data_IF_498071809223
#
_entry.id   IF_498071809223
#
_cell.length_a   1.000
_cell.length_b   1.000
_cell.length_c   1.000
_cell.angle_alpha   90.00
_cell.angle_beta   90.00
_cell.angle_gamma   90.00
#
_symmetry.space_group_name_H-M   'P 1'
#
loop_
_entity.id
_entity.type
_entity.pdbx_description
1 polymer ?
#
# COMPACT_ATOMS: atom_id res chain seq x y z
N UNK A 1 1.18 22.80 18.43
CA UNK A 1 1.90 21.54 17.93
C UNK A 1 1.70 20.55 18.83
N UNK A 2 1.29 19.08 17.92
CA UNK A 2 0.91 18.05 18.49
C UNK A 2 2.35 17.64 18.80
N UNK A 3 2.58 16.92 19.58
CA UNK A 3 3.81 16.29 20.22
C UNK A 3 3.80 14.77 19.03
N UNK A 4 4.70 14.90 18.44
CA UNK A 4 5.42 13.89 17.80
C UNK A 4 5.66 12.79 18.19
N UNK A 5 5.68 12.28 19.89
CA UNK A 5 5.75 11.50 20.32
C UNK A 5 3.99 10.77 20.54
N UNK A 6 3.37 11.16 20.83
CA UNK A 6 1.94 10.91 20.99
C UNK A 6 1.06 9.87 19.92
N UNK A 7 1.69 10.78 18.46
CA UNK A 7 0.65 9.78 17.30
C UNK A 7 0.94 7.90 17.45
N UNK A 8 0.37 7.37 17.78
CA UNK A 8 0.42 5.68 17.66
C UNK A 8 -0.55 5.57 15.97
N UNK A 9 0.31 4.54 16.03
CA UNK A 9 -0.25 3.48 14.36
C UNK A 9 -0.60 2.37 15.06
N UNK A 10 -1.56 2.22 14.25
CA UNK A 10 -2.57 0.87 14.55
C UNK A 10 -2.52 -0.13 13.83
N UNK A 11 -2.36 0.35 12.20
CA UNK A 11 -2.24 -0.06 11.13
C UNK A 11 -1.13 -1.32 10.94
N UNK A 12 -0.98 -2.34 9.79
CA UNK A 12 0.09 -3.30 10.14
C UNK A 12 1.05 -2.13 8.95
N UNK A 13 0.80 -1.60 8.07
CA UNK A 13 2.12 -1.22 7.44
C UNK A 13 1.78 0.61 7.59
N UNK A 14 1.49 1.15 8.41
CA UNK A 14 1.02 2.54 8.56
C UNK A 14 0.13 3.17 8.23
N UNK A 15 -0.50 3.04 7.34
CA UNK A 15 -1.87 3.18 6.55
C UNK A 15 -2.57 4.28 7.30
N UNK A 16 -3.12 4.50 8.62
CA UNK A 16 -3.17 5.17 9.19
C UNK A 16 -2.84 6.65 9.51
N UNK A 17 -1.22 6.40 9.69
CA UNK A 17 -0.84 7.45 9.52
C UNK A 17 -0.36 8.76 8.07
N UNK A 18 -0.20 7.58 6.86
CA UNK A 18 -0.39 8.10 5.76
C UNK A 18 -1.49 8.60 4.97
N UNK A 19 -3.08 7.87 5.96
CA UNK A 19 -4.38 8.84 5.28
C UNK A 19 -4.36 10.12 6.59
N UNK A 20 -4.40 9.89 8.16
CA UNK A 20 -4.27 10.89 8.51
C UNK A 20 -3.52 12.14 7.79
N UNK A 21 -2.38 12.13 7.51
CA UNK A 21 -1.34 13.20 6.94
C UNK A 21 -1.79 13.47 5.35
N UNK A 22 -2.68 13.26 4.87
CA UNK A 22 -3.51 13.17 3.62
C UNK A 22 -4.87 13.93 4.16
N UNK A 23 -5.49 13.67 4.94
CA UNK A 23 -7.07 14.09 5.36
C UNK A 23 -6.32 15.00 6.81
N UNK A 24 -5.59 15.74 6.79
CA UNK A 24 -4.88 16.46 7.82
C UNK A 24 -5.99 18.00 7.91
N UNK A 25 -6.79 18.30 8.56
CA UNK A 25 -7.44 19.32 8.59
C UNK A 25 -9.01 19.19 8.97
N UNK A 26 -9.40 17.74 8.30
CA UNK A 26 -10.29 17.30 8.72
C UNK A 26 -10.99 16.76 10.07
N UNK A 27 -11.60 17.20 11.14
CA UNK A 27 -11.30 17.41 12.42
C UNK A 27 -12.69 15.83 12.25
N UNK A 28 -13.80 15.91 11.51
CA UNK A 28 -14.94 14.48 12.55
C UNK A 28 -15.28 14.44 10.56
N UNK A 29 -14.26 13.18 10.22
CA UNK A 29 -14.23 12.79 8.88
C UNK A 29 -15.06 11.50 8.89
N UNK A 30 -15.57 10.87 8.16
CA UNK A 30 -16.13 9.38 7.45
C UNK A 30 -15.57 8.63 6.89
N UNK A 31 -15.10 7.37 7.45
CA UNK A 31 -14.61 6.26 6.65
C UNK A 31 -15.41 5.39 6.49
N UNK A 32 -15.11 4.13 5.55
CA UNK A 32 -15.94 3.04 5.26
C UNK A 32 -14.44 1.89 5.14
N UNK A 33 -14.73 0.98 5.77
CA UNK A 33 -13.36 -0.24 5.85
C UNK A 33 -14.05 -1.26 5.89
N UNK A 34 -13.59 -1.88 4.37
CA UNK A 34 -13.74 -3.28 3.60
C UNK A 34 -12.75 -4.25 4.12
N UNK A 35 -13.51 -5.37 4.97
CA UNK A 35 -12.37 -6.58 5.59
C UNK A 35 -11.94 -5.25 6.74
N UNK A 36 -12.87 -5.15 7.76
CA UNK A 36 -12.03 -4.01 8.91
C UNK A 36 -11.58 -4.78 10.03
N UNK A 37 -11.57 -6.54 9.93
CA UNK A 37 -11.01 -7.55 10.53
C UNK A 37 -11.43 -6.39 12.56
N UNK A 38 -9.84 -7.42 12.75
CA UNK A 38 -9.93 -6.68 14.23
C UNK A 38 -9.68 -5.24 14.62
N UNK A 39 -10.75 -4.42 16.28
CA UNK A 39 -10.48 -3.63 16.25
C UNK A 39 -9.80 -2.85 16.62
N UNK A 40 -8.80 -3.68 17.60
CA UNK A 40 -7.42 -2.77 17.87
C UNK A 40 -6.29 -3.57 17.55
N UNK A 41 -6.01 -4.47 16.36
CA UNK A 41 -5.10 -5.21 16.15
C UNK A 41 -5.13 -4.64 14.73
N UNK A 42 -4.07 -4.31 13.82
CA UNK A 42 -3.92 -3.74 12.50
C UNK A 42 -4.76 -2.71 11.78
N UNK A 43 -5.99 -2.40 12.68
CA UNK A 43 -6.86 -1.79 12.42
C UNK A 43 -6.70 -0.26 12.27
N UNK A 44 -6.59 0.31 10.60
CA UNK A 44 -6.55 1.50 9.83
C UNK A 44 -7.06 2.66 10.52
N UNK A 45 -8.57 2.00 11.13
CA UNK A 45 -9.63 3.07 11.32
C UNK A 45 -9.89 3.08 12.79
N UNK A 46 -8.39 2.60 13.46
CA UNK A 46 -8.91 2.61 15.05
C UNK A 46 -8.25 3.98 15.05
N UNK A 47 -7.75 4.55 14.73
CA UNK A 47 -6.68 5.69 14.98
C UNK A 47 -7.98 7.08 14.46
N UNK A 48 -8.68 6.79 13.77
CA UNK A 48 -9.59 7.73 13.21
C UNK A 48 -10.87 7.90 14.19
N UNK A 49 -11.11 6.62 14.60
CA UNK A 49 -12.25 6.06 15.72
C UNK A 49 -11.86 7.38 16.80
N UNK A 50 -10.60 6.85 17.58
CA UNK A 50 -10.28 7.72 19.00
C UNK A 50 -10.19 8.88 18.85
N UNK A 51 -9.81 9.70 17.47
CA UNK A 51 -10.07 11.24 17.13
C UNK A 51 -11.66 11.65 16.63
N UNK A 52 -12.53 10.84 17.18
CA UNK A 52 -14.01 11.17 17.04
C UNK A 52 -14.31 11.09 15.52
N UNK A 53 -13.68 10.37 14.74
CA UNK A 53 -14.29 9.93 13.20
C UNK A 53 -15.09 9.04 13.74
N UNK A 54 -16.36 9.03 12.55
CA UNK A 54 -17.04 7.87 12.39
C UNK A 54 -17.26 7.13 11.18
N UNK A 55 -17.43 6.07 10.98
CA UNK A 55 -17.61 5.50 9.92
C UNK A 55 -18.19 3.63 9.61
N UNK A 56 -18.60 3.45 9.06
CA UNK A 56 -18.72 2.15 8.26
C UNK A 56 -17.70 1.15 8.31
N UNK A 57 -17.48 0.10 9.06
CA UNK A 57 -16.46 -1.34 8.81
C UNK A 57 -17.43 -2.35 8.43
N UNK A 58 -16.73 -3.05 7.25
CA UNK A 58 -17.82 -4.21 6.72
C UNK A 58 -16.72 -5.51 7.25
N UNK A 59 -17.20 -6.28 7.82
CA UNK A 59 -16.24 -7.67 7.92
C UNK A 59 -17.55 -8.74 8.07
N UNK A 60 -17.10 -10.08 7.23
CA UNK A 60 -17.37 -11.12 6.96
C UNK A 60 -17.78 -12.14 8.01
N UNK A 61 -16.17 -12.48 8.60
CA UNK A 61 -16.36 -13.06 10.24
C UNK A 61 -17.06 -13.10 11.05
N UNK A 62 -17.93 -13.26 11.77
CA UNK A 62 -19.27 -13.26 12.34
C UNK A 62 -18.74 -12.83 13.85
N UNK A 63 -17.06 -13.88 14.00
CA UNK A 63 -16.49 -14.10 15.40
C UNK A 63 -15.73 -12.31 15.54
N UNK A 64 -15.51 -12.13 14.59
CA UNK A 64 -14.43 -10.62 14.52
C UNK A 64 -15.17 -9.85 14.29
N UNK A 65 -16.67 -9.95 13.35
CA UNK A 65 -17.30 -9.02 13.44
C UNK A 65 -17.90 -8.24 15.11
N UNK A 66 -18.36 -9.59 15.74
CA UNK A 66 -18.94 -9.24 17.26
C UNK A 66 -18.08 -8.25 18.09
N UNK A 67 -16.47 -8.76 17.93
CA UNK A 67 -15.65 -8.03 18.75
C UNK A 67 -15.20 -6.57 17.85
N UNK A 68 -15.57 -6.26 16.56
CA UNK A 68 -15.80 -5.14 15.97
C UNK A 68 -16.58 -4.43 16.40
N UNK A 69 -18.18 -4.40 16.63
CA UNK A 69 -19.45 -3.94 17.29
C UNK A 69 -19.58 -3.88 18.39
N UNK A 70 -18.45 -4.16 19.57
CA UNK A 70 -18.42 -4.04 20.89
C UNK A 70 -17.43 -2.93 20.87
N UNK A 71 -16.59 -2.66 19.88
CA UNK A 71 -15.46 -2.12 20.30
C UNK A 71 -15.73 -0.66 19.82
N UNK A 72 -16.35 -0.86 18.62
CA UNK A 72 -17.14 -0.01 17.91
C UNK A 72 -18.65 0.81 17.68
N UNK A 73 -18.84 1.04 19.14
CA UNK A 73 -20.59 0.88 19.16
C UNK A 73 -21.18 2.50 18.58
N UNK A 74 -19.98 3.10 18.21
CA UNK A 74 -20.26 4.39 17.46
C UNK A 74 -20.42 4.56 15.79
N UNK A 75 -20.05 3.16 15.09
CA UNK A 75 -19.80 3.31 13.93
C UNK A 75 -21.19 2.42 13.79
N UNK A 76 -21.06 2.18 12.42
CA UNK A 76 -22.15 1.16 11.54
C UNK A 76 -20.95 0.08 11.69
N UNK A 77 -21.53 -1.16 12.05
CA UNK A 77 -20.89 -2.49 11.56
C UNK A 77 -21.92 -3.01 11.38
N UNK A 78 -20.88 -3.94 10.15
CA UNK A 78 -21.97 -4.85 9.24
C UNK A 78 -21.49 -5.93 9.05
N UNK A 79 -22.08 -7.11 9.04
CA UNK A 79 -21.25 -8.80 8.73
C UNK A 79 -22.27 -9.27 7.40
N UNK A 80 -21.61 -8.73 6.73
CA UNK A 80 -21.57 -8.97 5.36
C UNK A 80 -20.38 -9.27 4.25
N UNK A 81 -20.16 -9.70 3.25
CA UNK A 81 -18.91 -9.39 2.30
C UNK A 81 -19.55 -8.18 1.00
N UNK A 82 -18.37 -7.95 0.44
CA UNK A 82 -18.83 -7.03 -0.59
C UNK A 82 -18.29 -7.50 -1.65
N UNK A 83 -18.97 -7.30 -2.91
CA UNK A 83 -18.45 -7.52 -4.06
C UNK A 83 -19.31 -6.67 -5.33
N UNK A 84 -19.51 -6.98 -6.30
CA UNK A 84 -20.00 -6.56 -7.28
C UNK A 84 -21.61 -6.43 -7.75
N UNK A 85 -22.13 -6.87 -7.06
CA UNK A 85 -23.57 -7.62 -7.29
C UNK A 85 -24.07 -8.37 -5.67
N UNK A 86 -25.30 -8.25 -5.63
CA UNK A 86 -26.06 -9.17 -4.25
C UNK A 86 -25.85 -10.51 -4.82
N UNK A 87 -25.43 -11.20 -4.02
CA UNK A 87 -25.66 -12.64 -4.04
C UNK A 87 -25.00 -13.33 -2.55
N UNK A 88 -24.95 -14.76 -2.62
CA UNK A 88 -24.39 -15.75 -2.02
C UNK A 88 -22.92 -16.16 -2.10
N UNK A 89 -22.23 -15.42 -1.77
CA UNK A 89 -20.59 -16.62 -1.73
C UNK A 89 -20.34 -17.58 -1.25
N UNK A 90 -19.19 -18.57 -1.54
CA UNK A 90 -18.91 -19.25 -0.36
C UNK A 90 -17.45 -18.57 -0.29
N UNK A 91 -17.23 -18.23 1.38
CA UNK A 91 -16.43 -18.15 1.95
C UNK A 91 -15.64 -19.40 2.64
N UNK A 92 -14.36 -18.98 2.41
CA UNK A 92 -13.33 -20.28 3.59
C UNK A 92 -12.77 -18.89 4.79
N UNK A 93 -12.85 -19.36 5.58
CA UNK A 93 -13.00 -19.14 6.84
C UNK A 93 -11.53 -19.52 7.70
N UNK A 94 -10.07 -18.91 7.75
CA UNK A 94 -8.94 -19.49 8.46
C UNK A 94 -9.13 -19.75 10.05
N UNK A 95 -9.12 -20.65 10.67
CA UNK A 95 -9.18 -21.03 12.01
C UNK A 95 -8.52 -19.97 12.90
N UNK A 96 -7.41 -20.74 12.37
CA UNK A 96 -6.00 -19.79 13.38
C UNK A 96 -5.19 -18.65 12.98
N UNK A 97 -5.97 -18.29 11.59
CA UNK A 97 -5.75 -17.02 11.09
C UNK A 97 -6.73 -16.69 10.02
N UNK A 98 -7.51 -16.00 11.05
CA UNK A 98 -9.02 -15.17 10.57
C UNK A 98 -8.69 -13.96 9.35
N UNK A 99 -7.43 -13.40 9.25
CA UNK A 99 -6.93 -12.69 8.49
C UNK A 99 -6.97 -12.81 7.06
N UNK A 100 -6.41 -14.12 7.01
CA UNK A 100 -6.68 -14.53 5.06
C UNK A 100 -7.75 -15.07 5.15
N UNK A 101 -8.52 -14.96 5.59
CA UNK A 101 -10.33 -15.86 5.02
C UNK A 101 -10.40 -14.91 3.99
N UNK A 102 -11.25 -15.45 3.15
CA UNK A 102 -11.17 -14.85 1.54
C UNK A 102 -12.25 -15.52 0.89
N UNK A 103 -12.94 -14.88 -0.24
CA UNK A 103 -13.63 -15.29 -1.26
C UNK A 103 -12.99 -15.30 -2.45
N UNK A 104 -11.81 -15.70 -2.56
CA UNK A 104 -11.31 -15.49 -4.02
C UNK A 104 -10.71 -16.97 -3.90
N UNK A 105 -11.12 -18.05 -4.99
CA UNK A 105 -10.91 -19.79 -5.22
C UNK A 105 -8.75 -19.73 -5.31
N UNK A 106 -8.81 -18.59 -6.06
CA UNK A 106 -7.36 -19.11 -6.20
C UNK A 106 -6.57 -18.83 -4.51
N UNK A 107 -7.17 -17.87 -3.83
CA UNK A 107 -6.19 -17.82 -2.22
C UNK A 107 -6.74 -19.26 -2.03
N UNK A 108 -8.29 -19.36 -1.89
CA UNK A 108 -8.92 -20.41 -1.20
C UNK A 108 -7.64 -22.30 -1.55
N UNK A 109 -7.76 -22.21 -2.45
CA UNK A 109 -6.26 -23.23 -3.06
C UNK A 109 -4.95 -22.46 -2.94
N UNK A 110 -4.50 -21.65 -2.89
CA UNK A 110 -3.03 -21.16 -2.33
C UNK A 110 -2.72 -21.37 -0.80
N UNK A 111 -3.46 -21.11 0.30
CA UNK A 111 -3.27 -21.14 1.47
C UNK A 111 -3.54 -22.06 2.14
N UNK A 112 -2.68 -22.43 3.34
CA UNK A 112 -3.05 -23.59 3.70
C UNK A 112 -3.35 -23.43 5.26
N UNK A 113 -3.79 -24.68 6.08
CA UNK A 113 -4.23 -24.24 7.67
C UNK A 113 -5.61 -25.50 7.73
N UNK A 114 -6.03 -25.20 8.31
CA UNK A 114 -7.45 -25.26 9.08
C UNK A 114 -8.44 -24.26 8.37
N UNK A 115 -9.56 -24.74 8.10
CA UNK A 115 -10.69 -23.88 7.93
C UNK A 115 -12.08 -24.27 7.86
N UNK A 116 -13.05 -23.22 7.97
CA UNK A 116 -14.22 -23.62 7.65
C UNK A 116 -14.81 -22.92 6.55
N UNK A 117 -15.30 -24.10 5.58
CA UNK A 117 -16.40 -23.26 4.40
C UNK A 117 -17.68 -23.09 4.81
N UNK A 118 -18.21 -21.31 4.43
CA UNK A 118 -19.72 -21.44 4.70
C UNK A 118 -20.20 -19.89 3.37
N UNK A 119 -21.42 -20.11 3.51
CA UNK A 119 -22.06 -19.16 2.35
C UNK A 119 -22.25 -17.32 3.16
N UNK A 120 -21.68 -16.47 2.80
CA UNK A 120 -22.01 -15.07 3.35
C UNK A 120 -22.81 -14.27 2.16
N UNK A 121 -23.33 -13.52 2.50
CA UNK A 121 -24.08 -13.16 2.35
C UNK A 121 -23.21 -11.57 1.50
N UNK A 122 -23.50 -11.28 -0.11
CA UNK A 122 -22.67 -10.69 -0.41
C UNK A 122 -23.36 -9.61 -0.79
N UNK A 123 -23.24 -7.63 -0.33
CA UNK A 123 -23.87 -6.29 -0.94
C UNK A 123 -22.60 -5.98 -1.66
N UNK A 124 -23.26 -4.92 -2.47
CA UNK A 124 -22.47 -3.79 -3.40
C UNK A 124 -22.41 -2.43 -2.63
N UNK A 125 -21.56 -2.03 -2.20
CA UNK A 125 -21.06 -0.58 -1.79
C UNK A 125 -22.49 -0.02 -2.08
N UNK A 126 -22.55 0.46 -2.98
CA UNK A 126 -23.57 1.42 -3.75
C UNK A 126 -24.92 0.73 -3.15
N UNK A 127 -25.02 0.06 -2.89
CA UNK A 127 -26.69 -0.59 -1.71
C UNK A 127 -26.41 -0.34 -0.55
N UNK A 128 -24.90 -0.52 0.12
CA UNK A 128 -24.82 0.04 2.01
C UNK A 128 -25.19 1.66 2.15
N UNK A 129 -23.71 2.56 0.95
CA UNK A 129 -23.92 3.35 1.03
C UNK A 129 -25.42 4.26 1.03
N UNK A 130 -26.36 3.91 -0.30
CA UNK A 130 -27.96 4.51 -0.07
C UNK A 130 -28.42 3.69 0.94
N UNK A 131 -28.83 2.55 1.71
CA UNK A 131 -29.26 2.34 2.87
C UNK A 131 -28.85 3.05 4.21
N UNK A 132 -27.80 3.27 4.27
CA UNK A 132 -27.21 4.30 5.22
C UNK A 132 -27.01 5.58 5.00
N UNK A 133 -27.72 6.50 4.05
CA UNK A 133 -27.26 7.85 3.33
C UNK A 133 -26.64 8.23 3.68
N UNK A 134 -24.90 7.72 3.27
CA UNK A 134 -23.58 8.24 2.94
C UNK A 134 -23.61 9.01 2.51
N UNK A 135 -22.75 9.93 2.49
CA UNK A 135 -22.50 11.75 1.88
C UNK A 135 -21.16 11.83 1.80
N UNK A 136 -20.26 11.81 2.39
CA UNK A 136 -18.89 12.56 2.39
C UNK A 136 -18.33 11.45 2.70
N UNK A 137 -17.40 10.60 2.40
CA UNK A 137 -16.55 9.41 2.30
C UNK A 137 -15.17 10.37 2.42
N UNK A 138 -14.39 10.45 3.68
CA UNK A 138 -13.08 10.85 3.43
C UNK A 138 -11.94 9.80 2.89
N UNK A 139 -12.41 8.82 3.45
CA UNK A 139 -11.47 7.57 2.98
C UNK A 139 -11.88 6.24 2.87
N UNK A 140 -12.14 5.47 1.58
CA UNK A 140 -12.31 3.96 1.72
C UNK A 140 -11.16 3.24 1.95
N UNK A 141 -10.84 2.22 2.72
CA UNK A 141 -10.01 1.29 2.78
C UNK A 141 -11.10 0.13 2.06
N UNK A 142 -10.00 -1.14 1.09
CA UNK A 142 -10.03 -2.19 0.74
C UNK A 142 -9.02 -2.93 0.74
N UNK A 143 -9.19 -4.33 1.75
CA UNK A 143 -8.57 -5.44 2.30
C UNK A 143 -8.62 -6.41 2.37
N UNK A 144 -9.12 -7.08 1.33
CA UNK A 144 -10.25 -8.21 1.41
C UNK A 144 -9.72 -9.93 0.48
N UNK A 145 -8.37 -10.20 0.90
CA UNK A 145 -7.66 -11.35 0.61
C UNK A 145 -7.85 -11.87 -1.10
N UNK A 146 -7.88 -10.59 -1.92
CA UNK A 146 -7.69 -10.99 -3.19
C UNK A 146 -9.27 -10.96 -3.96
N UNK A 147 -10.09 -10.26 -3.29
CA UNK A 147 -11.78 -10.48 -3.52
C UNK A 147 -11.83 -8.51 -3.94
N UNK A 148 -10.49 -7.10 -4.14
CA UNK A 148 -10.64 -6.46 -4.22
C UNK A 148 -11.58 -5.68 -5.59
N UNK A 149 -10.99 -6.38 -6.56
CA UNK A 149 -11.94 -5.66 -8.13
C UNK A 149 -13.15 -6.37 -7.99
N UNK A 150 -14.02 -6.99 -7.27
CA UNK A 150 -15.47 -7.04 -7.36
C UNK A 150 -15.76 -6.21 -6.27
N UNK A 151 -15.12 -5.44 -5.16
CA UNK A 151 -15.63 -4.50 -4.28
C UNK A 151 -15.38 -3.39 -5.20
N UNK A 152 -14.59 -2.96 -5.66
CA UNK A 152 -14.73 -2.00 -6.82
C UNK A 152 -15.59 -1.66 -7.98
N UNK A 153 -15.83 -3.10 -8.81
CA UNK A 153 -17.14 -2.19 -9.55
C UNK A 153 -18.30 -2.51 -8.57
N UNK A 154 -18.38 -2.88 -7.35
CA UNK A 154 -19.97 -2.66 -6.80
C UNK A 154 -19.99 -1.31 -6.09
N UNK A 155 -19.19 -0.13 -6.10
CA UNK A 155 -19.58 0.70 -6.56
C UNK A 155 -19.99 1.73 -7.15
N UNK A 156 -20.97 2.93 -7.07
CA UNK A 156 -21.28 4.00 -8.10
C UNK A 156 -20.44 4.90 -8.38
N UNK A 157 -18.97 5.11 -8.62
CA UNK A 157 -18.30 5.83 -8.47
C UNK A 157 -18.42 7.31 -9.24
N UNK A 158 -19.42 7.33 -10.10
CA UNK A 158 -20.22 8.65 -10.15
C UNK A 158 -21.15 9.40 -8.91
N UNK A 159 -21.71 8.68 -7.94
CA UNK A 159 -22.39 8.77 -6.78
C UNK A 159 -21.75 8.90 -5.69
N UNK A 160 -20.74 7.84 -5.29
CA UNK A 160 -20.03 7.46 -4.32
C UNK A 160 -18.29 8.00 -4.77
N UNK A 161 -18.06 9.24 -4.18
CA UNK A 161 -16.44 9.71 -4.16
C UNK A 161 -15.69 9.41 -2.72
N UNK A 162 -15.29 8.80 -2.19
CA UNK A 162 -14.14 8.41 -1.47
C UNK A 162 -12.94 9.64 -1.67
N UNK A 163 -12.39 10.68 -0.84
CA UNK A 163 -11.24 11.67 -1.38
C UNK A 163 -10.60 10.86 -1.51
N UNK A 164 -9.99 9.78 -0.64
CA UNK A 164 -8.74 9.16 -0.93
C UNK A 164 -9.58 7.27 -1.07
N UNK A 165 -8.90 6.38 -1.47
CA UNK A 165 -9.05 4.98 -1.99
C UNK A 165 -7.92 4.47 -1.40
N UNK A 166 -7.53 3.47 -0.31
CA UNK A 166 -6.55 2.48 -0.18
C UNK A 166 -6.87 1.10 -0.16
N UNK A 167 -6.23 0.78 -1.12
CA UNK A 167 -6.40 -0.62 -1.84
C UNK A 167 -5.27 -1.85 -1.17
N UNK A 168 -5.27 -2.52 -0.85
CA UNK A 168 -4.62 -3.78 -0.62
C UNK A 168 -4.30 -4.33 -2.19
N UNK A 169 -2.88 -4.32 -2.24
CA UNK A 169 -2.52 -4.40 -3.73
C UNK A 169 -1.54 -5.82 -3.60
N UNK A 170 -1.47 -6.59 -2.32
CA UNK A 170 -0.36 -7.99 -2.97
C UNK A 170 -1.30 -9.07 -3.75
N UNK A 171 -2.17 -9.07 -3.79
CA UNK A 171 -3.27 -10.13 -4.19
C UNK A 171 -4.20 -10.15 -5.48
N UNK A 172 -3.32 -9.13 -6.23
CA UNK A 172 -4.23 -8.61 -7.33
C UNK A 172 -4.40 -9.04 -8.91
N UNK A 173 -5.93 -10.11 -8.24
CA UNK A 173 -6.07 -10.89 -9.12
C UNK A 173 -6.84 -10.29 -10.84
N UNK A 174 -6.81 -9.12 -10.86
CA UNK A 174 -6.82 -8.16 -12.04
C UNK A 174 -6.50 -6.65 -11.71
N UNK A 175 -5.73 -6.02 -12.44
CA UNK A 175 -5.40 -4.69 -12.86
C UNK A 175 -6.26 -3.83 -12.99
N UNK A 176 -6.88 -2.96 -11.38
CA UNK A 176 -7.16 -1.87 -11.29
C UNK A 176 -7.12 -0.44 -11.92
N UNK A 177 -5.63 -0.42 -11.97
CA UNK A 177 -5.53 1.24 -12.43
C UNK A 177 -6.34 1.79 -13.32
N UNK A 178 -6.67 0.87 -14.59
CA UNK A 178 -7.26 1.43 -15.49
C UNK A 178 -8.74 1.79 -14.89
N UNK A 179 -9.26 1.03 -14.03
CA UNK A 179 -10.50 1.39 -13.72
C UNK A 179 -10.94 2.26 -12.83
N UNK A 180 -9.72 3.18 -11.71
CA UNK A 180 -9.63 3.92 -11.05
C UNK A 180 -9.62 5.11 -11.99
N UNK A 181 -8.45 5.31 -12.71
CA UNK A 181 -8.35 6.24 -13.99
C UNK A 181 -9.52 6.74 -14.64
N UNK A 182 -9.77 5.67 -15.29
CA UNK A 182 -11.40 5.92 -16.12
C UNK A 182 -12.59 6.51 -14.68
N UNK A 183 -12.44 6.27 -13.54
CA UNK A 183 -13.10 6.97 -12.65
C UNK A 183 -13.02 8.33 -11.90
N UNK A 184 -11.62 8.86 -12.57
CA UNK A 184 -11.16 10.25 -12.31
C UNK A 184 -10.04 10.05 -10.78
N UNK A 185 -9.11 8.71 -10.46
CA UNK A 185 -8.98 8.69 -9.40
C UNK A 185 -7.44 8.92 -9.39
N UNK A 186 -6.28 9.09 -8.96
CA UNK A 186 -4.80 9.33 -9.34
C UNK A 186 -4.01 8.51 -8.27
N UNK A 187 -3.41 7.32 -8.96
CA UNK A 187 -2.40 7.13 -7.81
C UNK A 187 -1.25 7.81 -7.26
N UNK A 188 -1.65 8.08 -5.92
CA UNK A 188 -0.43 8.59 -5.23
C UNK A 188 0.35 8.00 -5.16
N UNK A 189 0.92 7.18 -4.28
CA UNK A 189 1.79 5.99 -3.61
C UNK A 189 1.37 4.64 -3.88
N UNK A 190 2.28 3.57 -3.81
CA UNK A 190 2.34 2.34 -3.58
C UNK A 190 3.25 1.94 -2.65
N UNK A 191 3.32 1.58 -1.27
CA UNK A 191 4.16 1.23 -0.11
C UNK A 191 4.69 -0.47 -0.55
N UNK A 192 4.46 -0.91 -1.01
CA UNK A 192 4.45 -1.89 -1.60
C UNK A 192 3.42 -3.13 -1.28
N UNK A 193 2.65 -2.98 -0.32
CA UNK A 193 1.61 -3.50 0.13
C UNK A 193 -0.15 -3.11 -0.48
N UNK A 194 -0.01 -1.73 0.17
CA UNK A 194 -1.23 -0.57 -0.23
C UNK A 194 -0.57 0.12 -1.42
N UNK A 195 -1.97 0.64 -2.37
CA UNK A 195 -2.06 1.25 -3.23
C UNK A 195 -3.08 2.58 -2.58
N UNK A 196 -2.30 4.01 -2.96
CA UNK A 196 -3.20 4.97 -2.46
C UNK A 196 -3.87 5.88 -3.32
N UNK A 197 -5.36 5.30 -3.57
CA UNK A 197 -5.70 6.64 -4.79
C UNK A 197 -6.42 8.03 -4.56
N UNK A 198 -5.89 9.29 -5.21
CA UNK A 198 -6.78 10.63 -4.39
C UNK A 198 -7.81 10.90 -5.65
N UNK A 199 -9.33 11.47 -5.19
CA UNK A 199 -10.07 11.88 -6.45
C UNK A 199 -9.07 13.18 -7.47
N UNK A 200 -9.55 13.24 -8.38
CA UNK A 200 -9.21 14.72 -8.78
C UNK A 200 -9.70 15.78 -8.56
N UNK A 201 -10.44 15.35 -7.71
CA UNK A 201 -11.57 16.64 -7.19
C UNK A 201 -11.06 17.21 -5.83
N UNK A 202 -10.07 16.13 -5.09
CA UNK A 202 -9.75 16.20 -4.02
C UNK A 202 -7.77 16.23 -3.80
N UNK A 203 -7.30 16.76 -5.34
CA UNK A 203 -5.96 16.06 -5.24
C UNK A 203 -5.03 17.33 -4.73
N UNK A 204 -5.48 18.13 -4.23
CA UNK A 204 -5.16 19.18 -3.43
C UNK A 204 -4.49 18.94 -2.07
N UNK A 205 -5.07 17.71 -1.33
CA UNK A 205 -4.89 17.07 -0.16
C UNK A 205 -3.50 16.20 -0.24
N UNK A 206 -3.36 16.09 -1.53
CA UNK A 206 -1.50 15.49 -1.53
C UNK A 206 -0.30 16.84 -1.38
N UNK A 207 -0.63 18.14 -1.62
CA UNK A 207 0.45 19.35 -1.51
C UNK A 207 0.48 19.22 -0.28
N UNK A 208 0.15 18.80 0.95
CA UNK A 208 0.46 18.25 2.33
C UNK A 208 1.68 17.37 2.56
N UNK A 209 1.66 16.38 1.94
CA UNK A 209 1.93 14.81 1.91
C UNK A 209 3.35 15.20 1.12
N UNK A 210 4.11 15.81 0.29
CA UNK A 210 5.24 16.21 0.29
C UNK A 210 6.21 16.56 0.83
N UNK A 211 5.78 17.17 1.85
CA UNK A 211 6.48 17.82 2.68
C UNK A 211 6.68 17.23 3.94
N UNK A 212 6.20 15.79 4.29
CA UNK A 212 5.95 14.96 5.30
C UNK A 212 6.39 13.93 5.24
N UNK A 213 7.04 13.29 4.12
CA UNK A 213 7.54 12.10 4.46
C UNK A 213 8.93 12.05 5.38
N UNK A 214 9.12 13.26 5.92
CA UNK A 214 9.98 13.02 7.10
C UNK A 214 9.43 12.73 8.18
N UNK A 215 7.91 12.69 8.55
CA UNK A 215 7.54 12.50 9.58
C UNK A 215 6.96 10.98 9.89
N UNK A 216 7.47 9.80 9.19
CA UNK A 216 7.73 8.89 9.21
C UNK A 216 8.51 8.02 10.39
N UNK A 217 9.40 8.68 10.49
CA UNK A 217 10.65 8.63 11.59
C UNK A 217 9.89 8.84 13.30
N UNK A 218 9.02 9.43 13.12
CA UNK A 218 8.32 10.32 14.50
C UNK A 218 7.24 9.56 15.76
N UNK A 219 6.98 8.43 15.37
CA UNK A 219 5.50 7.85 15.48
C UNK A 219 6.41 6.31 16.67
N UNK A 220 5.07 6.27 17.40
CA UNK A 220 5.69 5.01 18.29
C UNK A 220 4.99 3.95 17.58
N UNK A 221 5.38 2.68 17.49
CA UNK A 221 5.17 1.47 17.06
C UNK A 221 4.70 0.66 18.24
N UNK A 222 3.37 -0.16 18.44
CA UNK A 222 3.12 -0.85 19.29
C UNK A 222 4.00 -2.35 19.44
N UNK A 223 4.16 -2.92 20.59
CA UNK A 223 5.57 -3.67 20.56
C UNK A 223 5.42 -5.15 19.77
N UNK A 224 3.76 -5.05 19.84
CA UNK A 224 4.01 -6.42 18.49
C UNK A 224 4.79 -6.21 17.18
N UNK A 225 4.10 -4.68 16.76
CA UNK A 225 4.26 -4.44 15.67
C UNK A 225 5.99 -3.59 15.22
N UNK A 226 6.28 -3.38 16.35
CA UNK A 226 7.96 -3.45 16.73
C UNK A 226 8.90 -4.53 15.94
N UNK A 227 8.48 -5.61 16.96
CA UNK A 227 9.25 -7.01 16.38
C UNK A 227 8.80 -7.42 14.86
N UNK A 228 7.62 -7.15 14.09
CA UNK A 228 7.80 -7.38 13.14
C UNK A 228 8.28 -6.81 12.05
N UNK A 229 7.97 -4.90 12.32
CA UNK A 229 8.74 -4.33 11.72
C UNK A 229 10.34 -4.24 11.77
N UNK A 230 10.94 -4.40 12.64
CA UNK A 230 12.36 -4.99 12.30
C UNK A 230 12.46 -5.93 11.96
N UNK A 231 11.98 -7.17 11.97
CA UNK A 231 12.53 -8.41 11.16
C UNK A 231 12.24 -7.74 9.62
N UNK A 232 11.49 -7.09 9.50
CA UNK A 232 11.37 -6.54 7.71
C UNK A 232 11.99 -5.90 7.58
N UNK A 233 12.46 -4.93 8.00
CA UNK A 233 13.96 -3.94 8.04
C UNK A 233 15.08 -4.42 8.25
N UNK A 234 15.20 -5.76 8.42
CA UNK A 234 16.34 -6.81 8.14
C UNK A 234 16.60 -7.30 6.64
N UNK A 235 15.78 -7.34 6.27
CA UNK A 235 15.53 -8.25 5.15
C UNK A 235 15.28 -7.02 3.79
N UNK A 236 14.53 -5.42 4.69
CA UNK A 236 14.54 -4.82 3.33
C UNK A 236 16.00 -3.83 3.38
N UNK A 237 16.44 -4.09 4.71
CA UNK A 237 18.47 -3.46 4.80
C UNK A 237 19.00 -4.54 4.19
N UNK A 238 18.95 -5.59 4.10
CA UNK A 238 19.85 -6.62 2.97
C UNK A 238 18.81 -6.71 1.30
N UNK A 239 17.55 -6.27 0.98
CA UNK A 239 17.48 -5.96 0.11
C UNK A 239 18.03 -4.28 -0.82
N UNK A 240 18.04 -3.58 -0.33
CA UNK A 240 18.78 -1.82 -0.39
C UNK A 240 19.69 -2.17 -0.62
N UNK A 241 21.01 -3.15 0.34
CA UNK A 241 22.12 -3.52 0.38
C UNK A 241 22.54 -3.83 -1.23
N UNK A 242 21.86 -5.38 -1.40
CA UNK A 242 21.88 -5.89 -2.61
C UNK A 242 21.49 -4.75 -4.08
N UNK A 243 19.89 -3.99 -3.98
CA UNK A 243 19.97 -2.89 -4.85
C UNK A 243 21.06 -2.40 -5.37
N UNK A 244 21.79 -1.35 -3.68
CA UNK A 244 23.02 -0.66 -4.06
C UNK A 244 24.10 -1.00 -5.12
N UNK A 245 24.33 -2.56 -4.36
CA UNK A 245 25.44 -3.07 -4.94
C UNK A 245 25.19 -3.37 -6.90
N UNK A 246 23.95 -3.67 -6.95
CA UNK A 246 23.50 -3.90 -8.31
C UNK A 246 23.61 -2.80 -9.18
N UNK A 247 23.14 -1.99 -8.39
CA UNK A 247 23.02 -0.31 -8.99
C UNK A 247 24.97 0.04 -9.60
N UNK A 248 25.76 -0.04 -8.85
CA UNK A 248 27.15 0.14 -8.86
C UNK A 248 28.15 -1.09 -9.65
N UNK A 249 27.25 -2.21 -10.04
CA UNK A 249 27.63 -2.94 -11.20
C UNK A 249 26.62 -2.63 -12.76
N UNK A 250 25.95 -2.05 -12.41
CA UNK A 250 25.82 -1.90 -13.44
C UNK A 250 26.44 -0.38 -13.99
N UNK A 251 26.49 1.01 -13.26
CA UNK A 251 27.80 1.48 -13.35
C UNK A 251 28.92 1.72 -13.57
N UNK A 252 29.25 0.12 -13.51
CA UNK A 252 31.04 0.22 -13.90
C UNK A 252 30.71 -0.70 -15.23
N UNK A 253 29.31 -1.37 -15.57
CA UNK A 253 29.34 -1.59 -16.70
C UNK A 253 29.02 -0.88 -17.76
N UNK A 254 27.99 0.12 -16.84
CA UNK A 254 27.46 1.25 -18.28
C UNK A 254 28.95 2.17 -18.89
N UNK A 255 30.07 2.33 -17.75
CA UNK A 255 30.89 2.74 -18.07
C UNK A 255 32.41 2.11 -18.90
N UNK A 256 32.20 0.64 -18.70
CA UNK A 256 32.84 -0.47 -20.04
C UNK A 256 32.17 -0.09 -21.28
N UNK A 257 31.09 -0.17 -21.52
CA UNK A 257 30.16 0.10 -22.47
C UNK A 257 30.54 1.53 -23.20
N UNK A 258 30.55 2.80 -22.64
CA UNK A 258 30.92 3.77 -23.12
C UNK A 258 32.69 3.70 -23.33
N UNK A 259 33.44 3.10 -22.83
CA UNK A 259 34.88 2.59 -23.15
C UNK A 259 35.50 1.97 -24.16
N UNK A 260 34.01 1.23 -24.69
CA UNK A 260 34.39 0.33 -25.78
C UNK A 260 33.54 1.08 -27.25
N UNK A 261 32.51 2.08 -26.50
CA UNK A 261 31.89 3.08 -28.08
C UNK A 261 33.05 3.60 -28.41
N UNK A 262 33.91 4.33 -27.26
CA UNK A 262 34.78 5.29 -28.29
C UNK A 262 36.01 4.67 -28.62
N UNK A 263 36.54 3.22 -28.05
CA UNK A 263 37.35 2.40 -28.92
C UNK A 263 36.81 1.93 -30.77
N UNK A 264 35.37 2.08 -30.30
CA UNK A 264 34.55 1.45 -31.91
C UNK A 264 34.70 2.59 -32.65
N UNK A 265 34.17 4.31 -32.09
CA UNK A 265 34.75 5.03 -32.84
C UNK A 265 35.53 5.32 -32.88
N UNK A 266 36.63 5.28 -32.41
CA UNK A 266 37.78 5.78 -32.89
C UNK A 266 38.73 4.40 -34.15
N UNK A 267 38.00 3.15 -34.10
CA UNK A 267 38.64 2.33 -34.92
C UNK A 267 37.79 2.71 -36.27
N UNK A 268 36.41 2.95 -36.38
CA UNK A 268 35.92 3.84 -37.41
C UNK A 268 36.53 5.00 -37.95
N UNK A 269 37.02 5.76 -37.57
CA UNK A 269 38.11 6.84 -37.45
C UNK A 269 39.04 6.71 -38.08
N UNK A 270 39.98 5.59 -38.30
CA UNK A 270 41.26 5.05 -38.73
C UNK A 270 42.51 5.54 -37.64
N UNK A 271 42.03 5.63 -36.18
CA UNK A 271 42.82 5.81 -35.30
C UNK A 271 44.01 4.34 -35.37
N UNK A 272 44.98 4.49 -35.03
CA UNK A 272 46.51 3.83 -34.75
C UNK A 272 46.09 2.17 -33.47
N UNK A 273 46.01 1.53 -33.62
CA UNK A 273 45.49 0.39 -32.51
C UNK A 273 46.15 0.88 -30.95
N UNK A 274 47.52 1.19 -31.01
CA UNK A 274 48.60 1.74 -29.90
C UNK A 274 47.76 3.08 -28.97
N UNK A 275 47.47 3.82 -29.79
CA UNK A 275 46.69 5.35 -29.53
C UNK A 275 44.91 4.97 -28.99
N UNK A 276 44.28 3.75 -29.85
CA UNK A 276 43.07 3.45 -28.83
C UNK A 276 43.83 2.71 -27.28
N UNK A 277 44.31 1.92 -27.59
CA UNK A 277 44.38 1.26 -26.24
C UNK A 277 44.93 2.16 -25.19
N UNK A 278 46.15 3.55 -25.60
CA UNK A 278 46.37 4.44 -24.10
C UNK A 278 45.08 5.28 -24.27
N UNK A 279 44.52 5.44 -24.81
CA UNK A 279 43.13 6.51 -24.65
C UNK A 279 42.21 5.14 -23.82
N UNK A 280 41.99 4.52 -23.79
CA UNK A 280 41.37 3.21 -23.04
C UNK A 280 41.95 3.00 -21.79
N UNK A 281 42.76 2.62 -21.71
CA UNK A 281 43.94 2.63 -20.61
C UNK A 281 43.59 3.73 -19.07
N UNK A 282 43.87 5.21 -20.25
CA UNK A 282 43.58 6.36 -19.10
C UNK A 282 42.63 6.35 -18.54
N UNK A 283 41.63 6.55 -19.57
CA UNK A 283 40.16 6.17 -19.14
C UNK A 283 39.96 5.10 -17.54
N UNK A 284 40.22 4.03 -18.02
CA UNK A 284 40.52 3.14 -16.27
C UNK A 284 41.15 3.59 -15.37
N UNK A 285 42.20 4.54 -15.84
CA UNK A 285 43.06 4.67 -14.67
C UNK A 285 42.91 6.13 -13.90
N UNK A 286 41.75 7.05 -14.55
CA UNK A 286 41.16 7.94 -13.63
C UNK A 286 39.93 7.66 -12.73
N UNK A 287 39.42 6.74 -13.51
CA UNK A 287 38.12 6.56 -12.59
C UNK A 287 38.60 5.55 -11.24
N UNK A 288 39.72 4.80 -11.58
CA UNK A 288 40.35 3.35 -10.18
C UNK A 288 41.09 4.57 -9.21
N UNK A 289 41.52 6.04 -9.82
CA UNK A 289 41.99 7.10 -8.50
C UNK A 289 41.21 7.85 -7.89
N UNK A 290 39.78 7.92 -8.85
CA UNK A 290 38.68 8.42 -8.25
C UNK A 290 38.01 7.67 -6.96
N UNK A 291 38.01 6.22 -7.51
CA UNK A 291 37.49 5.56 -6.77
C UNK A 291 38.43 5.19 -5.30
N UNK A 292 39.41 5.59 -5.49
CA UNK A 292 40.37 5.28 -4.27
C UNK A 292 40.14 6.01 -3.15
N UNK A 293 39.68 7.39 -3.90
CA UNK A 293 39.87 8.77 -2.96
C UNK A 293 38.51 8.92 -2.19
N UNK A 294 37.48 8.12 -2.67
CA UNK A 294 35.71 8.13 -2.33
C UNK A 294 35.55 7.36 -1.32
N UNK A 295 36.75 6.25 -1.29
CA UNK A 295 36.64 5.01 -0.06
C UNK A 295 37.11 5.53 1.17
N UNK A 296 37.56 6.84 1.27
CA UNK A 296 38.45 6.94 2.57
C UNK A 296 37.96 7.80 3.24
N UNK A 297 36.74 8.33 3.11
CA UNK A 297 35.97 9.35 3.45
C UNK A 297 34.87 9.09 3.62
#
# INVERSE_FOLDING_TARGET
MIDPKSIVSYAQYNEDLILSSLLRGIQKGFYVDVGASYPDDDSVTKHFYEQGWRGINIEPVRSVYQLLDKARPKDININCGVGAAKDKVQFREYTENSRHSTFDVQQMEAEGGPYIDYTVNIRTLSDIFSEYKVKDIHFLKIDVEGYEYPVIIGNDWNKYRPYVVCLEANHMSKDWHKTMTDKKYRLLISDGLNEYYVADEHWELTDSFADKVVLINHFSLKEHQFSAWTKDLGERDRINEAFLAAQAQMQTLQQSVESLQEVVSLTLKGVPLHERIKRAAFGLTVDWVRFKKNSKD
#
